data_IF_955480821915
#
_entry.id   IF_955480821915
#
_cell.length_a   1.000
_cell.length_b   1.000
_cell.length_c   1.000
_cell.angle_alpha   90.00
_cell.angle_beta   90.00
_cell.angle_gamma   90.00
#
_symmetry.space_group_name_H-M   'P 1'
#
loop_
_entity.id
_entity.type
_entity.pdbx_description
1 polymer ?
#
# COMPACT_ATOMS: atom_id res chain seq x y z
N UNK A 1 7.28 17.54 18.56
CA UNK A 1 7.22 18.07 17.46
C UNK A 1 6.27 17.97 16.01
N UNK A 2 6.10 19.09 15.07
CA UNK A 2 4.99 18.85 14.59
C UNK A 2 4.94 19.13 12.93
N UNK A 3 4.72 18.63 11.34
CA UNK A 3 4.70 19.32 10.65
C UNK A 3 3.86 19.10 9.63
N UNK A 4 3.83 19.18 8.28
CA UNK A 4 2.60 19.22 7.67
C UNK A 4 3.02 18.19 6.43
N UNK A 5 2.24 17.38 6.14
CA UNK A 5 2.43 16.47 5.00
C UNK A 5 1.15 16.07 4.15
N UNK A 6 1.31 15.41 2.93
CA UNK A 6 0.30 15.16 2.01
C UNK A 6 0.04 13.75 2.29
N UNK A 7 -1.66 13.46 2.65
CA UNK A 7 -1.85 12.13 2.71
C UNK A 7 -2.51 11.53 1.52
N UNK A 8 -1.63 10.06 0.91
CA UNK A 8 -2.00 9.30 0.54
C UNK A 8 -3.05 8.04 0.95
N UNK A 9 -4.22 7.73 0.26
CA UNK A 9 -4.94 6.55 0.42
C UNK A 9 -4.63 6.10 -0.56
N UNK A 10 -4.44 4.76 -0.03
CA UNK A 10 -3.83 3.38 -0.75
C UNK A 10 -5.22 2.40 -0.42
N UNK A 11 -5.86 1.89 -1.60
CA UNK A 11 -7.07 1.29 -2.29
C UNK A 11 -6.45 0.04 -2.38
N UNK A 12 -6.76 -1.25 -2.13
CA UNK A 12 -6.48 -2.71 -2.55
C UNK A 12 -5.89 -2.41 -3.88
N UNK A 13 -5.21 -3.03 -3.90
CA UNK A 13 -3.93 -3.09 -4.90
C UNK A 13 -2.77 -4.82 -4.87
N UNK A 14 -2.78 -4.85 -5.71
CA UNK A 14 -1.72 -5.62 -6.06
C UNK A 14 -0.32 -5.24 -6.97
N UNK A 15 1.04 -5.98 -6.67
CA UNK A 15 2.23 -5.62 -7.18
C UNK A 15 2.51 -7.03 -7.35
N UNK A 16 3.01 -6.92 -8.83
CA UNK A 16 3.44 -8.75 -9.29
C UNK A 16 4.80 -8.91 -9.51
N UNK A 17 5.24 -10.00 -9.53
CA UNK A 17 6.78 -10.31 -10.47
C UNK A 17 6.62 -10.39 -11.80
N UNK A 18 7.58 -10.47 -12.08
CA UNK A 18 7.98 -11.17 -13.69
C UNK A 18 6.73 -12.44 -13.90
N UNK A 19 7.30 -13.84 -13.23
CA UNK A 19 6.81 -14.83 -13.28
C UNK A 19 5.13 -14.75 -13.17
N UNK A 20 4.76 -14.10 -12.44
CA UNK A 20 3.12 -14.03 -11.77
C UNK A 20 2.77 -13.22 -12.79
N UNK A 21 3.42 -12.29 -13.46
CA UNK A 21 2.88 -11.17 -14.33
C UNK A 21 2.69 -11.86 -15.98
N UNK A 22 3.36 -12.93 -16.36
CA UNK A 22 3.70 -14.11 -17.40
C UNK A 22 2.85 -14.87 -17.24
N UNK A 23 2.29 -15.74 -16.17
CA UNK A 23 0.81 -16.49 -16.08
C UNK A 23 -0.39 -15.56 -16.12
N UNK A 24 -0.16 -14.70 -15.96
CA UNK A 24 -1.41 -13.95 -15.58
C UNK A 24 -1.99 -13.19 -16.88
N UNK A 25 -0.92 -12.76 -17.56
CA UNK A 25 -1.43 -11.86 -18.55
C UNK A 25 -0.72 -12.23 -19.99
N UNK A 26 0.53 -13.58 -20.13
CA UNK A 26 0.81 -14.16 -21.36
C UNK A 26 2.47 -13.57 -21.00
N UNK A 27 3.36 -14.58 -21.43
CA UNK A 27 4.73 -14.07 -21.49
C UNK A 27 4.50 -12.92 -22.24
N UNK A 28 6.14 -12.62 -21.43
CA UNK A 28 6.34 -11.29 -21.25
C UNK A 28 5.40 -10.02 -21.77
N UNK A 29 4.46 -9.92 -21.22
CA UNK A 29 3.68 -8.95 -21.31
C UNK A 29 4.08 -7.68 -20.72
N UNK A 30 3.50 -6.58 -20.67
CA UNK A 30 3.81 -5.71 -19.62
C UNK A 30 2.96 -4.88 -19.18
N UNK A 31 3.48 -3.90 -18.22
CA UNK A 31 1.90 -3.02 -17.83
C UNK A 31 1.98 -1.70 -18.62
N UNK A 32 0.93 -1.08 -18.36
CA UNK A 32 0.19 -0.10 -19.13
C UNK A 32 0.24 1.04 -18.18
N UNK A 33 0.78 2.13 -17.81
CA UNK A 33 0.41 3.09 -17.27
C UNK A 33 -1.27 3.83 -17.35
N UNK A 34 -1.77 3.66 -16.50
CA UNK A 34 -2.87 4.35 -16.69
C UNK A 34 -2.66 5.55 -16.15
N UNK A 35 -2.28 6.13 -14.79
CA UNK A 35 -2.04 6.97 -13.90
C UNK A 35 -0.50 6.70 -13.39
N UNK A 36 0.25 8.07 -13.05
CA UNK A 36 1.27 7.85 -11.97
C UNK A 36 0.78 7.96 -10.75
N UNK A 37 1.38 7.59 -9.78
CA UNK A 37 0.92 7.60 -8.68
C UNK A 37 1.92 8.64 -7.52
N UNK A 38 1.83 8.38 -6.30
CA UNK A 38 2.26 10.43 -5.64
C UNK A 38 4.00 9.87 -4.97
N UNK A 39 4.19 8.41 -5.38
CA UNK A 39 5.69 7.77 -5.30
C UNK A 39 6.45 7.78 -6.70
N UNK A 40 7.48 8.35 -6.36
CA UNK A 40 8.59 8.27 -7.64
C UNK A 40 8.51 6.72 -8.28
N UNK A 41 8.37 6.93 -9.99
CA UNK A 41 8.43 5.80 -11.13
C UNK A 41 7.33 4.82 -10.51
N UNK A 42 6.23 4.68 -9.49
CA UNK A 42 5.33 4.14 -9.44
C UNK A 42 4.36 5.03 -10.06
N UNK A 43 3.03 3.74 -10.84
CA UNK A 43 1.94 4.04 -11.30
C UNK A 43 0.49 3.24 -11.31
N UNK A 44 -0.32 3.55 -11.24
CA UNK A 44 -1.75 2.83 -11.37
C UNK A 44 -1.66 2.17 -12.88
N UNK A 45 -1.37 0.69 -13.08
CA UNK A 45 -1.65 0.57 -14.38
C UNK A 45 -3.14 -0.05 -14.89
N UNK A 46 -3.16 -0.05 -15.77
CA UNK A 46 -4.71 -0.67 -16.83
C UNK A 46 -4.80 -1.91 -16.36
N UNK A 47 -3.56 -3.13 -16.46
CA UNK A 47 -4.20 -4.21 -15.77
C UNK A 47 -4.92 -4.16 -14.48
N UNK A 48 -5.10 -5.34 -14.66
CA UNK A 48 -6.80 -5.57 -13.23
C UNK A 48 -6.44 -7.32 -13.38
N UNK A 49 -6.42 -8.07 -12.25
CA UNK A 49 -6.77 -9.05 -11.97
C UNK A 49 -7.72 -9.67 -10.60
N UNK A 50 -8.15 -10.74 -10.72
CA UNK A 50 -9.21 -11.10 -9.82
C UNK A 50 -8.60 -11.85 -8.80
N UNK A 51 -9.14 -11.42 -7.57
CA UNK A 51 -8.38 -12.55 -6.19
C UNK A 51 -9.57 -13.22 -5.96
N UNK A 52 -9.78 -14.71 -6.08
CA UNK A 52 -10.80 -15.92 -5.42
C UNK A 52 -10.06 -16.51 -4.00
N UNK A 53 -10.94 -16.45 -3.18
CA UNK A 53 -10.99 -16.99 -2.18
C UNK A 53 -12.60 -18.04 -2.23
N UNK A 54 -12.53 -18.71 -1.03
CA UNK A 54 -13.57 -19.66 -0.42
C UNK A 54 -14.75 -18.91 -0.47
N UNK A 55 -14.94 -17.97 0.07
CA UNK A 55 -15.82 -16.88 0.92
C UNK A 55 -16.62 -15.64 -0.50
N UNK A 56 -15.24 -15.42 -1.13
CA UNK A 56 -15.89 -14.02 -2.07
C UNK A 56 -14.67 -14.21 -3.05
N UNK A 57 -14.87 -13.11 -4.23
CA UNK A 57 -13.69 -12.31 -5.04
C UNK A 57 -13.84 -11.15 -5.19
N UNK A 58 -12.95 -10.10 -5.02
CA UNK A 58 -12.78 -9.19 -5.42
C UNK A 58 -11.25 -9.11 -6.53
N UNK A 59 -11.67 -7.56 -7.49
CA UNK A 59 -10.82 -6.76 -8.37
C UNK A 59 -9.66 -6.44 -7.79
N UNK A 60 -8.66 -6.45 -8.47
CA UNK A 60 -7.44 -6.13 -7.88
C UNK A 60 -6.53 -5.05 -8.89
N UNK A 61 -6.19 -3.52 -9.05
CA UNK A 61 -5.38 -3.23 -10.17
C UNK A 61 -4.13 -3.43 -9.66
N UNK A 62 -3.50 -3.44 -10.87
CA UNK A 62 -1.90 -3.84 -10.61
C UNK A 62 -1.37 -2.44 -10.53
N UNK A 63 -0.02 -2.09 -9.26
CA UNK A 63 0.73 -1.01 -9.18
C UNK A 63 2.00 -1.51 -9.71
N UNK A 64 2.35 -0.95 -10.80
CA UNK A 64 3.39 -0.80 -10.94
C UNK A 64 4.85 -0.08 -10.70
N UNK A 65 6.10 -0.47 -11.28
CA UNK A 65 6.35 -1.54 -12.10
C UNK A 65 6.97 -2.91 -11.16
N UNK A 66 6.80 -3.75 -11.80
CA UNK A 66 7.00 -5.04 -11.36
C UNK A 66 7.94 -5.09 -9.92
N UNK A 67 7.59 -6.09 -9.17
CA UNK A 67 8.77 -6.17 -7.89
C UNK A 67 9.23 -7.35 -8.26
N UNK A 68 10.11 -7.85 -6.85
CA UNK A 68 10.70 -9.24 -6.98
C UNK A 68 9.60 -10.45 -6.69
N UNK A 69 8.89 -10.13 -5.86
CA UNK A 69 7.55 -10.59 -5.56
C UNK A 69 6.63 -10.27 -5.60
N UNK A 70 5.45 -11.43 -5.45
CA UNK A 70 4.35 -10.57 -5.62
C UNK A 70 3.29 -10.33 -4.27
N UNK A 71 2.97 -9.23 -3.89
CA UNK A 71 2.30 -9.13 -3.23
C UNK A 71 0.70 -8.05 -3.27
N UNK A 72 -0.18 -8.24 -2.00
CA UNK A 72 -1.32 -7.97 -2.46
C UNK A 72 -1.75 -6.98 -1.12
N UNK A 73 -2.15 -5.82 -1.10
CA UNK A 73 -2.50 -5.06 0.01
C UNK A 73 -3.83 -4.92 0.07
N UNK A 74 -4.31 -4.83 1.15
CA UNK A 74 -5.65 -4.93 1.75
C UNK A 74 -5.81 -4.17 2.79
N UNK A 75 -7.28 -3.65 2.49
CA UNK A 75 -7.84 -2.98 3.85
C UNK A 75 -8.28 -4.41 4.80
N UNK A 76 -8.69 -3.86 6.27
CA UNK A 76 -8.94 -4.81 7.02
C UNK A 76 -10.25 -5.48 6.35
N UNK A 77 -10.99 -4.32 6.20
CA UNK A 77 -12.38 -4.56 5.77
C UNK A 77 -13.03 -5.51 4.72
N UNK A 78 -11.48 -5.45 3.40
CA UNK A 78 -11.32 -5.70 2.68
C UNK A 78 -11.16 -7.38 2.63
N UNK A 79 -9.93 -7.81 3.45
CA UNK A 79 -9.76 -9.07 3.75
C UNK A 79 -11.06 -9.55 4.83
N UNK A 80 -11.43 -9.56 5.53
CA UNK A 80 -13.00 -9.61 6.33
C UNK A 80 -13.59 -10.04 5.46
N UNK A 81 -13.86 -9.31 4.20
CA UNK A 81 -15.35 -9.16 3.19
C UNK A 81 -14.82 -10.43 2.17
N UNK A 82 -13.52 -11.09 2.31
CA UNK A 82 -13.09 -12.49 1.61
C UNK A 82 -12.73 -13.35 2.06
N UNK A 83 -12.63 -13.29 3.88
CA UNK A 83 -12.46 -14.46 4.65
C UNK A 83 -11.00 -14.16 4.88
N UNK A 84 -10.19 -13.60 4.63
CA UNK A 84 -8.89 -13.91 4.59
C UNK A 84 -8.42 -13.21 6.27
N UNK A 85 -7.28 -14.17 6.69
CA UNK A 85 -6.69 -13.54 7.95
C UNK A 85 -5.61 -13.15 7.61
N UNK A 86 -5.60 -11.66 6.81
CA UNK A 86 -4.01 -11.37 6.30
C UNK A 86 -3.86 -10.17 7.30
N UNK A 87 -2.24 -10.40 7.75
CA UNK A 87 -1.34 -9.58 9.01
C UNK A 87 -1.03 -8.40 8.19
N UNK A 88 -1.16 -7.63 9.47
CA UNK A 88 -0.87 -6.16 9.43
C UNK A 88 0.73 -6.31 8.84
N UNK A 89 1.52 -5.71 8.12
CA UNK A 89 2.71 -5.58 7.36
C UNK A 89 3.44 -5.15 7.16
N UNK A 90 4.75 -4.29 7.22
CA UNK A 90 5.37 -3.66 6.56
C UNK A 90 5.48 -4.20 5.00
N UNK A 91 5.04 -3.43 4.03
CA UNK A 91 5.56 -3.78 2.47
C UNK A 91 6.42 -4.11 2.26
N UNK A 92 6.56 -5.47 2.03
CA UNK A 92 7.67 -6.06 1.88
C UNK A 92 8.21 -7.51 2.27
N UNK A 93 7.17 -7.48 3.71
CA UNK A 93 7.28 -8.70 4.82
C UNK A 93 6.15 -9.20 4.37
N UNK A 94 6.31 -10.55 3.45
CA UNK A 94 5.34 -11.10 3.00
C UNK A 94 5.28 -12.59 3.73
N UNK A 95 6.26 -12.79 4.17
CA UNK A 95 6.70 -14.17 4.98
C UNK A 95 5.15 -14.77 5.84
N UNK A 96 4.86 -15.94 5.66
CA UNK A 96 3.81 -16.31 6.14
C UNK A 96 2.11 -15.84 5.88
N UNK A 97 2.70 -14.87 5.38
CA UNK A 97 1.21 -14.07 5.13
C UNK A 97 0.16 -14.99 4.50
N UNK A 98 -1.26 -14.45 4.01
CA UNK A 98 -2.41 -15.17 3.80
C UNK A 98 -1.65 -15.33 2.28
N UNK A 99 -2.59 -16.21 1.13
CA UNK A 99 -2.75 -16.85 0.16
C UNK A 99 -4.04 -17.09 -0.38
N UNK A 100 -4.27 -16.51 -1.81
CA UNK A 100 -5.31 -16.85 -2.39
C UNK A 100 -4.88 -17.38 -3.90
N UNK A 101 -6.23 -17.87 -4.89
CA UNK A 101 -6.69 -18.09 -6.37
C UNK A 101 -6.20 -16.19 -7.03
N UNK A 102 -5.43 -16.86 -7.50
CA UNK A 102 -5.16 -15.53 -8.54
C UNK A 102 -5.30 -15.32 -10.12
N UNK A 103 -6.53 -14.79 -10.88
CA UNK A 103 -6.93 -15.26 -11.84
C UNK A 103 -6.51 -13.77 -12.58
N UNK A 104 -6.34 -13.68 -13.90
CA UNK A 104 -5.53 -12.78 -15.17
C UNK A 104 -6.48 -13.27 -16.38
N UNK A 105 -6.38 -12.39 -17.23
CA UNK A 105 -6.75 -12.82 -18.71
C UNK A 105 -6.37 -13.93 -19.59
N UNK A 106 -4.83 -14.40 -19.08
CA UNK A 106 -4.33 -15.37 -19.35
C UNK A 106 -4.67 -16.38 -19.05
N UNK A 107 -4.07 -16.66 -17.78
CA UNK A 107 -4.15 -17.74 -16.61
C UNK A 107 -4.23 -17.40 -15.59
N UNK A 108 -4.38 -18.67 -14.34
CA UNK A 108 -4.61 -18.50 -13.54
C UNK A 108 -3.36 -19.04 -12.23
N UNK A 109 -2.88 -18.73 -10.78
CA UNK A 109 -1.96 -19.20 -10.33
C UNK A 109 -2.83 -19.56 -8.67
N UNK A 110 -1.73 -20.10 -7.68
CA UNK A 110 -2.24 -20.08 -6.25
C UNK A 110 -1.43 -19.71 -6.01
N UNK A 111 -1.45 -18.03 -5.49
CA UNK A 111 -0.26 -17.51 -4.10
C UNK A 111 -0.71 -18.12 -2.76
N UNK A 112 0.15 -18.65 -2.49
CA UNK A 112 0.66 -19.43 -1.22
C UNK A 112 0.82 -18.30 0.08
N UNK A 113 1.45 -17.29 -0.27
CA UNK A 113 1.67 -15.97 0.48
C UNK A 113 2.36 -14.78 -0.30
N UNK A 114 1.85 -13.80 0.55
CA UNK A 114 1.58 -12.61 -0.18
C UNK A 114 0.87 -11.38 -0.12
N UNK A 115 -0.46 -12.05 0.86
CA UNK A 115 -1.24 -11.15 1.12
C UNK A 115 -1.74 -10.66 2.69
N UNK A 116 -1.61 -8.96 2.82
CA UNK A 116 -1.10 -8.14 3.78
C UNK A 116 -1.86 -7.24 3.90
N UNK A 117 -1.99 -6.37 5.33
CA UNK A 117 -2.37 -5.32 5.54
C UNK A 117 -1.59 -4.55 5.39
N UNK A 118 -1.19 -3.50 5.15
CA UNK A 118 -0.17 -2.24 4.54
C UNK A 118 -0.09 -2.33 6.12
N UNK A 119 1.16 -2.08 6.62
CA UNK A 119 0.84 -1.55 7.82
C UNK A 119 1.31 0.23 7.63
N UNK A 120 0.16 1.27 8.31
CA UNK A 120 0.40 2.76 8.15
C UNK A 120 1.75 2.91 7.83
N UNK A 121 2.39 4.40 7.02
CA UNK A 121 3.79 4.54 6.87
C UNK A 121 3.84 6.41 6.36
N UNK A 122 5.34 6.71 6.64
CA UNK A 122 5.42 7.75 5.73
C UNK A 122 6.66 7.77 5.16
N UNK A 123 6.58 8.35 3.59
CA UNK A 123 7.59 8.28 3.34
C UNK A 123 8.32 9.91 3.52
N UNK A 124 9.40 9.73 3.51
CA UNK A 124 10.43 10.97 3.89
C UNK A 124 11.42 10.94 2.79
N UNK A 125 11.64 12.09 1.83
CA UNK A 125 13.23 13.00 1.50
C UNK A 125 14.06 12.78 2.35
N UNK A 126 15.60 12.77 2.08
CA UNK A 126 16.46 12.37 2.82
C UNK A 126 16.27 13.83 3.53
N UNK A 127 17.01 14.87 3.24
CA UNK A 127 16.60 16.29 3.49
C UNK A 127 15.40 16.74 4.12
N UNK A 128 13.94 16.11 3.92
CA UNK A 128 13.42 16.34 4.78
C UNK A 128 13.10 16.01 6.31
N UNK A 129 13.48 14.24 6.05
CA UNK A 129 13.84 13.79 7.26
C UNK A 129 15.08 14.26 7.75
N UNK A 130 16.41 14.85 7.70
CA UNK A 130 17.47 15.38 8.46
C UNK A 130 16.96 16.62 9.29
N UNK A 131 15.75 17.62 8.12
CA UNK A 131 15.53 18.65 8.32
C UNK A 131 14.08 18.82 9.85
N UNK A 132 13.43 17.52 10.05
CA UNK A 132 13.02 17.21 10.82
C UNK A 132 13.76 16.10 12.19
N UNK A 133 14.87 15.87 11.57
CA UNK A 133 15.49 14.75 12.75
C UNK A 133 14.96 13.76 13.32
N UNK A 134 14.22 13.35 11.59
CA UNK A 134 13.69 11.89 11.81
C UNK A 134 14.69 11.01 10.85
N UNK A 135 14.63 9.89 10.81
CA UNK A 135 15.54 8.58 10.11
C UNK A 135 14.25 7.32 9.64
N UNK A 136 14.88 6.47 8.68
CA UNK A 136 14.57 5.57 8.90
C UNK A 136 14.62 4.44 10.12
N UNK A 137 13.10 3.84 10.15
CA UNK A 137 12.61 3.33 11.22
C UNK A 137 12.05 3.78 12.02
N UNK A 138 12.35 5.32 12.00
CA UNK A 138 11.63 5.81 13.61
C UNK A 138 10.11 5.84 13.22
N UNK A 139 9.39 5.70 14.65
CA UNK A 139 7.96 5.47 14.94
C UNK A 139 7.08 7.33 14.88
N UNK A 140 6.20 7.56 14.21
CA UNK A 140 5.68 8.85 14.26
C UNK A 140 4.00 8.41 14.37
N UNK A 141 3.19 9.42 14.52
CA UNK A 141 1.97 9.51 14.68
C UNK A 141 1.44 10.87 13.95
N UNK A 142 0.47 10.50 13.16
CA UNK A 142 -0.72 11.34 12.45
C UNK A 142 -1.61 11.89 12.84
N UNK A 143 -1.85 13.00 13.28
CA UNK A 143 -3.00 14.23 13.76
C UNK A 143 -3.81 14.35 12.52
N UNK A 144 -5.08 14.18 12.62
CA UNK A 144 -6.06 14.75 11.49
C UNK A 144 -6.95 15.72 12.31
N UNK A 145 -7.59 16.70 11.26
CA UNK A 145 -8.24 17.58 12.33
C UNK A 145 -9.82 17.23 11.38
N UNK A 146 -10.78 18.16 11.56
CA UNK A 146 -11.78 18.34 11.05
C UNK A 146 -13.43 17.29 11.99
N UNK A 147 -14.41 16.79 11.66
CA UNK A 147 -15.45 16.34 12.63
C UNK A 147 -15.07 15.12 13.01
N UNK A 148 -13.86 14.13 12.12
CA UNK A 148 -13.94 12.71 12.46
C UNK A 148 -12.19 12.86 13.00
N UNK A 149 -11.99 14.08 13.28
CA UNK A 149 -10.22 14.02 13.72
C UNK A 149 -9.48 13.01 14.71
N UNK A 150 -8.70 12.94 14.40
CA UNK A 150 -8.11 11.88 15.32
C UNK A 150 -7.01 11.71 15.36
N UNK A 151 -6.24 10.76 16.24
CA UNK A 151 -4.65 10.45 16.07
C UNK A 151 -4.58 9.11 15.58
N UNK A 152 -3.52 8.82 15.00
CA UNK A 152 -3.40 7.50 14.07
C UNK A 152 -2.28 7.27 14.36
N UNK A 153 -1.65 6.23 15.65
CA UNK A 153 -0.21 5.91 16.31
C UNK A 153 0.55 5.08 14.90
N UNK A 154 1.82 5.01 16.06
CA UNK A 154 2.46 3.30 15.17
C UNK A 154 2.90 3.96 13.77
N UNK A 155 2.86 4.98 13.12
CA UNK A 155 3.56 5.14 11.78
C UNK A 155 5.32 5.41 11.34
N UNK A 156 5.17 4.28 10.51
CA UNK A 156 6.53 3.89 10.22
C UNK A 156 7.18 5.36 9.43
N UNK A 157 8.47 5.46 9.76
CA UNK A 157 9.17 6.45 8.87
C UNK A 157 10.24 5.61 8.09
N UNK A 158 10.39 5.84 6.17
CA UNK A 158 10.29 5.39 5.05
C UNK A 158 11.30 6.37 4.40
N UNK A 159 12.74 6.61 5.09
CA UNK A 159 13.28 7.75 4.52
C UNK A 159 14.05 7.13 3.28
N UNK A 160 14.67 7.41 2.54
CA UNK A 160 15.08 7.34 1.29
C UNK A 160 14.98 8.28 0.12
N UNK A 161 16.13 8.49 -0.76
CA UNK A 161 16.17 9.13 -2.02
C UNK A 161 15.17 8.38 -3.35
N UNK A 162 14.88 7.54 -2.59
CA UNK A 162 13.87 6.77 -3.86
C UNK A 162 12.10 7.12 -3.44
N UNK A 163 11.91 8.46 -2.15
CA UNK A 163 10.40 8.19 -2.04
C UNK A 163 10.60 10.29 -2.57
N UNK A 164 8.83 9.94 -2.07
CA UNK A 164 8.84 11.66 -2.03
C UNK A 164 7.44 11.50 -1.20
N UNK A 165 7.63 12.67 -0.31
CA UNK A 165 7.23 13.09 1.30
C UNK A 165 5.47 12.66 1.24
N UNK A 166 5.36 11.93 1.51
CA UNK A 166 3.51 11.40 1.35
C UNK A 166 3.53 10.41 2.63
N UNK A 167 2.21 10.48 3.00
CA UNK A 167 1.90 9.43 4.36
C UNK A 167 1.05 9.05 3.77
N UNK A 168 1.06 7.31 4.30
CA UNK A 168 -0.15 6.30 3.10
C UNK A 168 -0.66 6.01 4.62
N UNK A 169 -2.00 5.88 4.44
CA UNK A 169 -2.85 4.75 5.54
C UNK A 169 -3.94 4.20 4.09
N UNK A 170 -4.78 3.56 4.69
CA UNK A 170 -5.48 2.35 3.98
C UNK A 170 -7.04 2.65 3.97
N UNK A 171 -7.97 2.39 3.25
CA UNK A 171 -9.28 2.55 3.44
C UNK A 171 -9.80 3.02 4.43
N UNK A 172 -9.86 2.09 5.07
CA UNK A 172 -10.42 1.77 6.40
C UNK A 172 -9.98 3.16 7.84
N UNK A 173 -8.34 3.15 7.49
CA UNK A 173 -8.38 4.32 8.58
C UNK A 173 -8.82 5.96 7.65
N UNK A 174 -8.84 6.08 6.04
CA UNK A 174 -8.84 7.21 5.59
C UNK A 174 -10.86 7.44 5.72
N UNK A 175 -11.25 6.45 6.25
CA UNK A 175 -12.63 6.44 6.14
C UNK A 175 -13.06 7.13 7.85
N UNK A 176 -12.27 5.98 8.91
CA UNK A 176 -12.05 6.86 9.99
C UNK A 176 -12.28 8.14 10.73
N UNK A 177 -10.99 8.63 9.61
CA UNK A 177 -10.94 10.18 9.54
C UNK A 177 -11.80 11.25 8.80
N UNK A 178 -12.48 10.50 7.83
CA UNK A 178 -13.18 11.42 6.86
C UNK A 178 -12.24 11.77 5.88
N UNK A 179 -10.95 11.33 5.29
CA UNK A 179 -10.17 12.15 4.82
C UNK A 179 -9.71 11.27 3.24
N UNK A 180 -9.66 12.00 2.49
CA UNK A 180 -9.25 11.23 0.88
C UNK A 180 -7.54 11.88 0.86
N UNK A 181 -7.01 11.11 -0.26
CA UNK A 181 -5.65 11.85 -0.95
C UNK A 181 -5.61 13.26 -1.24
N UNK A 182 -4.52 13.70 -1.16
CA UNK A 182 -4.21 15.27 -1.57
C UNK A 182 -4.21 15.95 -0.15
N UNK A 183 -5.38 16.06 0.91
CA UNK A 183 -5.48 16.26 1.68
C UNK A 183 -4.21 16.81 2.43
N UNK A 184 -3.90 17.55 3.68
CA UNK A 184 -2.67 17.91 4.41
C UNK A 184 -3.11 17.10 5.80
N UNK A 185 -2.30 16.47 6.20
CA UNK A 185 -2.37 15.90 7.85
C UNK A 185 -1.21 16.60 8.65
N UNK A 186 -1.17 16.35 10.03
CA UNK A 186 0.43 16.41 10.62
C UNK A 186 1.06 15.49 11.28
N UNK A 187 1.80 15.63 10.84
CA UNK A 187 2.86 14.40 11.36
C UNK A 187 3.08 14.88 12.98
N UNK A 188 3.71 14.23 14.27
CA UNK A 188 3.43 14.92 15.51
C UNK A 188 4.36 13.38 15.59
N UNK A 189 5.38 14.23 16.48
CA UNK A 189 6.65 13.10 17.09
C UNK A 189 6.86 13.87 18.35
N UNK A 190 7.91 12.82 19.25
CA UNK A 190 8.68 13.59 20.35
C UNK A 190 10.15 12.73 20.31
N UNK A 191 11.05 13.94 20.29
CA UNK A 191 12.16 13.54 20.40
C UNK A 191 12.73 13.09 21.48
#
# INVERSE_FOLDING_TARGET
MQFPIVLGVSARHAHLCREHMDILFGKDSELHIKKPIGQPGQYASEEQITMVTDKDSMKLRIIGPLRPETQIELSLTDARKVGLDAPIRNSGDIAESAGAKLIGPAGELELKEGIIVAARHVHLYPETAEKYGLKDGDIVDIQTEGERGLTLHNVLVRAGSKHADEVHIDTDEANACNLESGVMVNIVYTK
#
